data_IF_260365893409
#
_entry.id   IF_260365893409
#
_cell.length_a   1.000
_cell.length_b   1.000
_cell.length_c   1.000
_cell.angle_alpha   90.00
_cell.angle_beta   90.00
_cell.angle_gamma   90.00
#
_symmetry.space_group_name_H-M   'P 1'
#
loop_
_entity.id
_entity.type
_entity.pdbx_description
1 polymer ?
#
# COMPACT_ATOMS: atom_id res chain seq x y z
N UNK A 1 -20.62 17.67 -4.40
CA UNK A 1 -19.90 16.55 -4.71
C UNK A 1 -19.49 16.48 -6.08
N UNK A 2 -18.40 16.52 -6.71
CA UNK A 2 -17.45 16.60 -7.95
C UNK A 2 -17.51 15.47 -8.85
N UNK A 3 -18.47 15.59 -10.03
CA UNK A 3 -18.65 14.45 -11.22
C UNK A 3 -17.12 14.19 -11.98
N UNK A 4 -16.08 14.49 -11.13
CA UNK A 4 -14.95 14.70 -12.16
C UNK A 4 -13.98 13.14 -11.92
N UNK A 5 -14.61 12.24 -11.29
CA UNK A 5 -14.15 11.14 -10.69
C UNK A 5 -14.88 10.09 -10.74
N UNK A 6 -14.11 8.39 -11.28
CA UNK A 6 -14.89 7.62 -11.45
C UNK A 6 -15.37 7.16 -10.35
N UNK A 7 -17.07 6.54 -10.72
CA UNK A 7 -17.64 5.81 -9.58
C UNK A 7 -17.03 4.98 -8.42
N UNK A 8 -16.18 4.02 -9.35
CA UNK A 8 -15.62 2.83 -8.47
C UNK A 8 -14.29 3.69 -7.66
N UNK A 9 -13.42 5.02 -7.36
CA UNK A 9 -13.03 5.56 -6.80
C UNK A 9 -13.61 6.84 -6.07
N UNK A 10 -14.45 7.17 -6.38
CA UNK A 10 -15.47 8.15 -5.96
C UNK A 10 -15.87 7.68 -4.62
N UNK A 11 -15.37 7.47 -3.77
CA UNK A 11 -15.64 7.07 -2.60
C UNK A 11 -16.32 7.91 -1.62
N UNK A 12 -16.98 8.90 -1.58
CA UNK A 12 -17.49 10.07 -0.97
C UNK A 12 -16.90 10.35 0.49
N UNK A 13 -17.93 9.85 1.68
CA UNK A 13 -17.70 10.01 2.66
C UNK A 13 -16.37 9.40 3.33
N UNK A 14 -16.40 8.25 3.04
CA UNK A 14 -15.54 7.18 2.84
C UNK A 14 -13.99 7.24 2.71
N UNK A 15 -13.85 8.18 1.36
CA UNK A 15 -12.55 8.13 1.19
C UNK A 15 -11.36 8.46 1.98
N UNK A 16 -11.58 9.53 3.15
CA UNK A 16 -10.65 9.51 3.53
C UNK A 16 -10.26 8.20 4.96
N UNK A 17 -11.12 7.54 4.96
CA UNK A 17 -10.87 6.22 6.14
C UNK A 17 -10.20 5.49 4.82
N UNK A 18 -10.85 5.07 3.21
CA UNK A 18 -10.20 4.04 2.67
C UNK A 18 -9.04 4.60 2.22
N UNK A 19 -8.07 5.79 1.93
CA UNK A 19 -6.79 6.17 2.16
C UNK A 19 -5.73 6.14 3.26
N UNK A 20 -6.76 6.15 3.92
CA UNK A 20 -5.88 5.78 5.82
C UNK A 20 -5.86 4.31 5.99
N UNK A 21 -6.71 3.62 5.95
CA UNK A 21 -6.30 2.40 5.92
C UNK A 21 -4.86 1.49 5.15
N UNK A 22 -5.22 2.03 3.66
CA UNK A 22 -4.30 1.68 2.59
C UNK A 22 -2.51 2.77 2.38
N UNK A 23 -2.95 3.67 3.30
CA UNK A 23 -1.43 4.15 4.25
C UNK A 23 -1.13 3.66 5.14
N UNK A 24 -1.95 3.24 6.27
CA UNK A 24 -1.19 2.19 7.59
C UNK A 24 -0.84 1.01 6.77
N UNK A 25 -1.50 0.03 6.05
CA UNK A 25 -1.13 -0.66 5.12
C UNK A 25 0.08 -0.64 4.14
N UNK A 26 0.19 0.54 3.89
CA UNK A 26 1.68 0.52 3.27
C UNK A 26 2.26 0.69 3.78
N UNK A 27 2.70 1.60 4.78
CA UNK A 27 3.06 2.16 5.63
C UNK A 27 4.00 0.25 5.94
N UNK A 28 3.13 -0.60 6.98
CA UNK A 28 3.57 -2.06 7.36
C UNK A 28 4.20 -2.43 6.48
N UNK A 29 3.97 -2.85 5.19
CA UNK A 29 4.44 -3.34 4.08
C UNK A 29 5.76 -3.04 4.32
N UNK A 30 6.32 -1.45 3.79
CA UNK A 30 7.58 -0.88 3.90
C UNK A 30 8.60 -1.46 4.97
N UNK A 31 7.92 -1.37 5.82
CA UNK A 31 8.67 -2.14 7.34
C UNK A 31 9.09 -3.58 7.30
N UNK A 32 8.52 -4.46 6.40
CA UNK A 32 8.03 -5.53 6.14
C UNK A 32 9.14 -5.75 5.31
N UNK A 33 9.36 -4.85 4.21
CA UNK A 33 10.30 -4.53 3.32
C UNK A 33 11.87 -4.64 3.42
N UNK A 34 11.52 -3.46 4.26
CA UNK A 34 12.80 -2.98 4.69
C UNK A 34 13.43 -3.99 5.41
N UNK A 35 12.87 -4.62 6.77
CA UNK A 35 13.38 -5.47 7.28
C UNK A 35 13.94 -6.84 6.70
N UNK A 36 13.45 -6.96 5.57
CA UNK A 36 13.47 -8.23 5.05
C UNK A 36 15.13 -8.10 3.56
N UNK A 37 15.48 -6.99 2.71
CA UNK A 37 15.82 -6.41 2.29
C UNK A 37 17.89 -6.37 3.17
N UNK A 38 17.20 -5.72 4.45
CA UNK A 38 18.45 -5.19 5.35
C UNK A 38 18.98 -6.78 5.63
N UNK A 39 18.17 -7.75 6.26
CA UNK A 39 18.31 -9.02 7.08
C UNK A 39 19.18 -9.93 5.56
N UNK A 40 18.81 -9.53 4.32
CA UNK A 40 19.15 -10.08 2.95
C UNK A 40 20.98 -9.65 3.03
N UNK A 41 20.74 -7.99 3.01
CA UNK A 41 21.90 -7.49 2.62
C UNK A 41 23.13 -7.36 3.43
N UNK A 42 22.71 -7.74 4.91
CA UNK A 42 23.59 -8.13 6.53
C UNK A 42 23.91 -9.45 6.85
N UNK A 43 23.15 -9.99 5.80
CA UNK A 43 23.34 -11.77 6.10
C UNK A 43 22.92 -11.94 7.48
N UNK A 44 21.88 -10.71 8.28
CA UNK A 44 21.26 -11.42 10.13
C UNK A 44 20.11 -12.09 9.52
N UNK A 45 19.87 -12.64 10.35
CA UNK A 45 18.73 -14.01 11.20
C UNK A 45 17.42 -12.42 10.82
N UNK A 46 16.42 -13.02 9.76
CA UNK A 46 15.54 -12.27 10.14
C UNK A 46 14.34 -12.62 11.26
N UNK A 47 14.29 -11.33 11.92
CA UNK A 47 12.93 -11.31 13.21
C UNK A 47 11.66 -11.77 12.90
N UNK A 48 11.63 -12.69 12.04
CA UNK A 48 10.15 -13.84 11.43
C UNK A 48 9.54 -13.62 12.87
N UNK A 49 9.99 -13.83 13.79
CA UNK A 49 8.34 -14.05 14.64
C UNK A 49 8.30 -12.50 14.82
N UNK A 50 8.89 -11.28 15.30
CA UNK A 50 7.80 -10.24 15.32
C UNK A 50 7.43 -9.67 13.96
N UNK A 51 7.85 -9.55 12.84
CA UNK A 51 7.33 -9.68 11.28
C UNK A 51 5.88 -10.62 11.22
N UNK A 52 6.10 -11.77 11.77
CA UNK A 52 4.83 -12.58 12.04
C UNK A 52 3.87 -11.68 11.85
N UNK A 53 4.09 -10.76 13.62
CA UNK A 53 2.69 -10.78 14.32
C UNK A 53 2.24 -9.34 13.57
N UNK A 54 3.43 -8.43 13.42
CA UNK A 54 3.09 -7.19 12.01
C UNK A 54 2.28 -7.54 11.10
N UNK A 55 2.60 -9.01 10.43
CA UNK A 55 1.49 -9.55 9.39
C UNK A 55 0.22 -10.12 9.66
N UNK A 56 -0.06 -10.29 11.16
CA UNK A 56 -1.46 -11.04 11.26
C UNK A 56 -2.10 -9.46 11.79
N UNK A 57 -1.37 -8.09 11.92
CA UNK A 57 -2.55 -6.85 12.24
C UNK A 57 -2.87 -6.75 10.50
N UNK A 58 -1.52 -6.63 10.00
CA UNK A 58 -1.79 -6.13 8.65
C UNK A 58 -2.82 -7.02 7.86
N UNK A 59 -2.77 -8.38 7.72
CA UNK A 59 -3.55 -9.32 7.23
C UNK A 59 -5.32 -8.62 7.81
N UNK A 60 -5.41 -8.93 8.97
CA UNK A 60 -6.59 -8.00 9.72
C UNK A 60 -7.19 -7.26 8.94
N UNK A 61 -6.47 -6.43 9.05
CA UNK A 61 -6.61 -4.79 8.11
C UNK A 61 -7.04 -4.73 7.10
N UNK A 62 -6.50 -5.83 5.89
CA UNK A 62 -6.59 -6.11 4.77
C UNK A 62 -7.59 -6.56 4.41
N UNK A 63 -8.67 -7.72 5.15
CA UNK A 63 -9.43 -8.04 4.62
C UNK A 63 -10.79 -7.12 5.20
N UNK A 64 -10.29 -6.46 6.67
CA UNK A 64 -10.99 -5.33 6.50
C UNK A 64 -11.66 -4.52 5.19
N UNK A 65 -10.27 -4.00 4.92
CA UNK A 65 -10.35 -2.55 3.96
C UNK A 65 -11.26 -3.50 2.76
N UNK A 66 -10.82 -4.76 2.38
CA UNK A 66 -11.80 -5.84 1.24
C UNK A 66 -13.09 -5.33 1.23
N UNK A 67 -13.44 -6.20 2.78
CA UNK A 67 -14.65 -6.02 2.88
C UNK A 67 -15.26 -4.56 2.44
N UNK A 68 -14.66 -3.80 3.59
CA UNK A 68 -15.23 -2.03 3.35
C UNK A 68 -15.30 -1.54 2.24
N UNK A 69 -14.14 -2.06 0.97
CA UNK A 69 -14.45 -1.20 -0.60
C UNK A 69 -15.29 -2.58 -0.77
N UNK A 70 -15.69 -3.37 -1.17
CA UNK A 70 -17.24 -3.91 -1.72
C UNK A 70 -18.08 -3.57 -1.17
N UNK A 71 -18.05 -3.35 0.61
CA UNK A 71 -19.52 -2.97 0.91
C UNK A 71 -20.31 -1.22 0.78
N UNK A 72 -18.90 -0.74 0.67
CA UNK A 72 -18.73 1.06 0.05
C UNK A 72 -19.40 1.14 -1.33
N UNK A 73 -18.87 0.51 -2.17
CA UNK A 73 -19.28 0.04 -3.44
C UNK A 73 -20.65 -0.40 -3.82
N UNK A 74 -21.31 -1.31 -3.30
CA UNK A 74 -22.76 -1.66 -3.01
C UNK A 74 -23.43 -0.68 -2.49
N UNK A 75 -23.21 -0.30 -1.40
CA UNK A 75 -24.32 0.69 -0.43
C UNK A 75 -24.62 2.03 -1.73
N UNK A 76 -23.19 2.16 -2.70
CA UNK A 76 -23.55 3.19 -3.76
C UNK A 76 -24.26 3.17 -4.99
N UNK A 77 -24.19 1.50 -5.32
CA UNK A 77 -24.84 1.15 -6.36
C UNK A 77 -23.70 1.18 -7.22
N UNK A 78 -22.71 1.78 -7.34
CA UNK A 78 -21.25 1.74 -8.16
C UNK A 78 -20.84 -0.02 -8.80
N UNK A 79 -20.98 -0.82 -8.47
CA UNK A 79 -20.60 -2.44 -7.99
C UNK A 79 -20.87 -2.90 -9.23
N UNK A 80 -22.04 -2.58 -10.38
CA UNK A 80 -22.17 -2.68 -11.63
C UNK A 80 -21.42 -2.27 -12.61
N UNK A 81 -21.05 -0.90 -12.51
CA UNK A 81 -19.73 0.08 -13.02
C UNK A 81 -18.43 -0.59 -13.45
N UNK A 82 -18.21 -1.72 -12.36
CA UNK A 82 -16.64 -2.73 -12.17
C UNK A 82 -16.98 -3.39 -13.03
N UNK A 83 -18.48 -3.98 -13.96
CA UNK A 83 -18.60 -5.34 -14.88
C UNK A 83 -18.68 -4.45 -16.18
N UNK A 84 -18.84 -3.15 -16.29
CA UNK A 84 -18.60 -2.56 -17.73
C UNK A 84 -17.32 -2.96 -18.11
N UNK A 85 -16.86 -3.24 -19.68
CA UNK A 85 -15.61 -3.54 -20.31
C UNK A 85 -15.00 -1.98 -19.98
N UNK A 86 -14.85 -1.80 -19.96
CA UNK A 86 -14.05 -0.14 -19.99
C UNK A 86 -12.58 0.06 -19.55
N UNK A 87 -11.86 1.19 -19.74
CA UNK A 87 -10.59 0.34 -19.37
C UNK A 87 -10.13 1.38 -17.68
N UNK A 88 -11.43 1.64 -16.80
CA UNK A 88 -11.55 1.88 -15.56
C UNK A 88 -11.68 0.67 -14.60
N UNK A 89 -12.94 -0.39 -15.23
CA UNK A 89 -13.18 -1.22 -14.51
C UNK A 89 -11.60 -2.60 -14.51
N UNK A 90 -11.08 -2.56 -16.02
CA UNK A 90 -9.53 -3.17 -15.89
C UNK A 90 -8.94 -3.21 -14.59
N UNK A 91 -8.26 -1.85 -14.61
CA UNK A 91 -7.41 -1.17 -13.18
C UNK A 91 -7.83 -1.35 -12.18
N UNK A 92 -9.30 -1.12 -12.02
CA UNK A 92 -9.85 -1.47 -10.82
C UNK A 92 -9.78 -3.07 -10.30
N UNK A 93 -9.83 -3.96 -11.60
CA UNK A 93 -9.58 -5.47 -11.44
C UNK A 93 -8.14 -5.78 -11.32
N UNK A 94 -7.37 -4.78 -10.81
CA UNK A 94 -5.69 -4.68 -11.31
C UNK A 94 -5.49 -4.95 -10.08
N UNK A 95 -6.43 -3.56 -9.50
CA UNK A 95 -6.01 -3.33 -8.24
C UNK A 95 -6.63 -3.86 -6.82
N UNK A 96 -7.88 -4.06 -7.31
CA UNK A 96 -8.22 -5.29 -6.42
C UNK A 96 -7.65 -6.61 -6.21
N UNK A 97 -7.30 -7.15 -7.19
CA UNK A 97 -6.54 -8.89 -7.77
C UNK A 97 -5.16 -8.23 -6.45
N UNK A 98 -4.45 -6.79 -6.74
CA UNK A 98 -3.50 -6.98 -5.76
C UNK A 98 -3.64 -6.96 -4.39
N UNK A 99 -4.54 -6.68 -3.89
CA UNK A 99 -4.78 -6.55 -2.58
C UNK A 99 -5.58 -7.96 -2.01
N UNK A 100 -6.15 -8.50 -2.68
CA UNK A 100 -6.83 -9.80 -2.99
C UNK A 100 -5.80 -11.21 -2.37
N UNK A 101 -4.46 -10.49 -3.76
CA UNK A 101 -3.09 -11.82 -3.36
C UNK A 101 -2.70 -12.01 -2.47
N UNK A 102 -1.99 -11.10 -1.72
CA UNK A 102 -1.66 -10.94 -0.25
C UNK A 102 -2.52 -11.47 0.88
N UNK A 103 -4.36 -11.33 0.26
CA UNK A 103 -5.02 -11.90 1.31
C UNK A 103 -5.10 -12.90 1.46
N UNK A 104 -4.65 -13.78 0.41
CA UNK A 104 -4.86 -15.27 0.00
C UNK A 104 -3.57 -15.87 0.36
N UNK A 105 -2.45 -14.93 -0.04
CA UNK A 105 -1.33 -15.75 -0.18
C UNK A 105 -0.73 -16.08 1.37
N UNK A 106 -1.16 -14.67 2.32
CA UNK A 106 -1.29 -14.65 3.99
C UNK A 106 -2.52 -15.49 4.81
N UNK A 107 -3.09 -16.38 4.12
CA UNK A 107 -4.66 -16.77 4.95
C UNK A 107 -3.72 -17.47 5.59
N UNK A 108 -2.88 -18.59 5.84
CA UNK A 108 -2.32 -19.26 6.89
C UNK A 108 -1.73 -19.03 7.81
N UNK A 109 -1.52 -18.71 9.25
CA UNK A 109 -0.24 -18.43 10.07
C UNK A 109 1.04 -18.97 10.14
N UNK A 110 1.12 -20.01 8.91
CA UNK A 110 2.07 -20.51 8.95
C UNK A 110 2.87 -19.98 7.33
N UNK A 111 1.83 -19.11 6.30
CA UNK A 111 1.91 -18.30 5.79
C UNK A 111 2.97 -17.24 6.11
N UNK A 112 2.06 -16.60 6.92
CA UNK A 112 2.79 -15.05 7.31
C UNK A 112 4.19 -15.49 8.60
N UNK A 113 4.72 -16.65 8.72
CA UNK A 113 6.28 -17.02 9.24
C UNK A 113 7.03 -17.25 8.56
N UNK A 114 6.82 -17.60 7.05
CA UNK A 114 7.62 -17.61 5.91
C UNK A 114 7.99 -16.51 5.30
N UNK A 115 9.10 -16.12 5.21
CA UNK A 115 9.85 -14.97 4.79
C UNK A 115 9.63 -14.50 3.73
N UNK A 116 9.51 -15.83 2.83
CA UNK A 116 9.40 -15.44 1.67
C UNK A 116 7.89 -15.26 1.04
N UNK A 117 7.22 -15.21 1.72
CA UNK A 117 5.80 -14.77 1.60
C UNK A 117 5.12 -13.70 2.21
N UNK A 118 6.21 -13.50 3.70
CA UNK A 118 5.93 -12.22 4.04
C UNK A 118 7.01 -11.10 3.14
N UNK A 119 7.81 -10.96 2.68
CA UNK A 119 8.05 -10.38 1.45
C UNK A 119 7.18 -10.25 0.32
N UNK A 120 6.66 -11.62 -0.87
CA UNK A 120 5.70 -11.44 -1.52
C UNK A 120 4.60 -10.11 -1.46
N UNK A 121 3.75 -11.25 0.22
CA UNK A 121 2.68 -9.86 0.42
C UNK A 121 3.03 -8.60 0.57
N UNK A 122 4.10 -7.77 1.31
CA UNK A 122 4.45 -7.20 1.30
C UNK A 122 4.86 -5.96 -0.08
N UNK A 123 5.29 -6.92 -0.92
CA UNK A 123 5.73 -5.92 -1.97
C UNK A 123 4.00 -6.11 -2.93
N UNK A 124 3.49 -6.78 -2.68
CA UNK A 124 1.78 -6.90 -3.44
C UNK A 124 1.05 -5.87 -2.75
N UNK A 125 0.91 -5.66 -1.56
CA UNK A 125 0.69 -4.75 -0.97
C UNK A 125 0.97 -3.36 -1.33
N UNK A 126 2.16 -2.70 -1.39
CA UNK A 126 2.98 -2.03 -2.09
C UNK A 126 2.71 -1.18 -3.15
N UNK A 127 2.76 -2.36 -4.03
CA UNK A 127 2.25 -2.49 -5.34
C UNK A 127 0.68 -1.62 -5.41
N UNK A 128 -0.11 -2.82 -4.55
CA UNK A 128 -1.58 -2.11 -4.58
C UNK A 128 -1.76 -0.65 -3.87
N UNK A 129 -1.29 -0.37 -3.06
CA UNK A 129 -1.20 1.14 -2.68
C UNK A 129 -1.05 1.49 -3.85
N UNK A 130 0.06 1.93 -4.22
CA UNK A 130 0.34 2.65 -5.40
C UNK A 130 0.02 2.76 -6.38
N UNK A 131 -0.71 1.67 -6.78
CA UNK A 131 -1.55 1.23 -7.68
C UNK A 131 -2.77 2.01 -7.40
N UNK A 132 -3.49 2.35 -6.40
CA UNK A 132 -4.52 2.77 -6.07
C UNK A 132 -4.50 4.21 -6.07
N UNK A 133 -2.91 4.94 -5.61
CA UNK A 133 -3.17 6.29 -5.03
C UNK A 133 -2.68 6.49 -7.03
N UNK A 134 -2.59 6.00 -8.14
CA UNK A 134 -2.36 6.15 -9.72
C UNK A 134 -4.02 6.13 -9.95
N UNK A 135 -4.56 5.19 -9.93
CA UNK A 135 -6.10 4.98 -10.41
C UNK A 135 -6.58 5.96 -9.72
N UNK A 136 -7.02 6.31 -7.89
CA UNK A 136 -7.46 7.28 -7.89
C UNK A 136 -7.64 8.63 -7.85
N UNK A 137 -5.91 8.98 -8.64
CA UNK A 137 -6.00 10.58 -8.80
C UNK A 137 -5.66 11.02 -10.65
N UNK A 138 -4.74 9.32 -11.53
CA UNK A 138 -4.92 9.93 -12.55
C UNK A 138 -5.95 8.92 -13.29
N UNK A 139 -6.08 7.29 -13.33
CA UNK A 139 -7.22 7.07 -14.58
C UNK A 139 -8.38 7.05 -13.95
N UNK A 140 -9.10 7.33 -12.88
CA UNK A 140 -10.23 7.44 -12.41
C UNK A 140 -10.23 8.74 -12.61
N UNK A 141 -9.82 9.94 -12.74
CA UNK A 141 -9.93 11.31 -13.25
C UNK A 141 -10.37 11.13 -14.92
N UNK A 142 -11.56 11.44 -14.23
CA UNK A 142 -12.59 11.55 -16.09
C UNK A 142 -12.38 13.35 -16.40
N UNK A 143 -11.30 13.00 -17.37
CA UNK A 143 -11.08 14.77 -17.51
C UNK A 143 -11.96 14.34 -18.95
N UNK A 144 -12.90 15.65 -19.32
CA UNK A 144 -13.89 15.65 -20.30
C UNK A 144 -12.88 15.32 -21.43
N UNK A 145 -13.88 15.04 -22.76
CA UNK A 145 -13.76 14.70 -24.21
C UNK A 145 -12.52 15.45 -24.44
N UNK A 146 -11.43 14.42 -24.82
CA UNK A 146 -10.13 14.93 -25.51
C UNK A 146 -8.78 15.63 -24.63
N UNK A 147 -9.21 15.41 -23.35
CA UNK A 147 -7.67 15.71 -21.97
C UNK A 147 -7.41 14.75 -21.56
N UNK A 148 -6.17 14.46 -21.77
CA UNK A 148 -5.93 13.23 -20.95
C UNK A 148 -4.86 13.58 -19.58
N UNK A 149 -4.53 13.78 -18.50
CA UNK A 149 -3.78 14.40 -18.16
C UNK A 149 -2.49 14.00 -17.10
N UNK A 150 -1.52 14.11 -17.72
CA UNK A 150 -0.26 13.36 -16.92
C UNK A 150 0.42 14.59 -16.41
N UNK A 151 1.03 13.51 -15.50
CA UNK A 151 2.16 15.08 -14.53
C UNK A 151 2.77 16.01 -15.60
N UNK A 152 2.99 17.18 -15.44
CA UNK A 152 4.31 18.33 -15.83
C UNK A 152 5.27 17.80 -15.32
N UNK A 153 6.36 18.38 -15.72
CA UNK A 153 7.76 18.21 -15.50
C UNK A 153 7.69 18.89 -14.04
N UNK A 154 7.24 20.34 -13.23
CA UNK A 154 7.39 20.67 -12.01
C UNK A 154 6.63 20.08 -11.10
N UNK A 155 5.50 19.28 -11.44
CA UNK A 155 4.81 18.01 -10.38
C UNK A 155 5.59 16.90 -10.18
N UNK A 156 6.72 16.64 -11.19
CA UNK A 156 7.38 15.16 -10.92
C UNK A 156 8.60 15.84 -10.23
N UNK A 157 9.10 16.74 -10.48
CA UNK A 157 10.36 17.57 -9.34
C UNK A 157 9.34 17.16 -8.21
N UNK A 158 8.18 18.14 -7.88
CA UNK A 158 8.11 18.51 -6.47
C UNK A 158 7.87 16.94 -6.18
N UNK A 159 7.09 15.65 -6.66
CA UNK A 159 7.06 14.27 -5.87
C UNK A 159 8.22 13.68 -5.82
N UNK A 160 9.81 14.03 -6.66
CA UNK A 160 11.18 13.17 -6.11
C UNK A 160 11.33 14.40 -5.13
N UNK A 161 11.73 15.57 -5.07
CA UNK A 161 12.00 16.83 -3.80
C UNK A 161 11.04 16.24 -2.44
N UNK A 162 9.97 15.88 -2.66
CA UNK A 162 9.53 15.44 -1.26
C UNK A 162 9.87 13.88 -0.59
N UNK A 163 10.23 13.15 -1.95
CA UNK A 163 10.68 11.90 -1.47
C UNK A 163 12.00 11.79 -0.73
N UNK A 164 12.99 12.91 -1.37
CA UNK A 164 14.17 13.21 -1.18
C UNK A 164 14.55 13.65 -0.29
N UNK A 165 13.27 14.39 0.07
CA UNK A 165 13.68 15.69 1.60
C UNK A 165 13.00 14.21 2.49
N UNK A 166 11.95 13.53 2.48
CA UNK A 166 11.93 12.56 3.54
C UNK A 166 13.24 11.47 3.76
N UNK A 167 13.78 11.13 3.06
CA UNK A 167 14.79 10.02 3.19
C UNK A 167 15.97 10.91 3.41
N UNK A 168 15.93 11.86 3.42
CA UNK A 168 17.03 13.12 4.40
C UNK A 168 16.93 13.35 5.56
N UNK A 169 15.24 13.41 6.08
CA UNK A 169 14.68 13.78 7.01
C UNK A 169 14.87 12.54 8.19
N UNK A 170 14.79 11.35 7.44
CA UNK A 170 15.23 10.22 8.22
C UNK A 170 16.48 9.87 8.24
N UNK A 171 17.89 10.06 7.15
CA UNK A 171 18.95 9.97 7.84
C UNK A 171 19.43 10.82 9.20
N UNK A 172 19.05 12.12 9.04
CA UNK A 172 19.14 13.00 9.65
C UNK A 172 18.99 12.77 10.87
N UNK A 173 17.57 12.19 11.60
CA UNK A 173 16.81 11.63 12.74
C UNK A 173 17.70 10.35 13.28
N UNK A 174 17.96 9.65 12.36
CA UNK A 174 19.21 8.48 12.76
C UNK A 174 20.19 8.59 13.25
N UNK A 175 20.82 9.27 12.65
CA UNK A 175 22.04 9.76 13.12
C UNK A 175 22.51 10.82 13.99
N UNK A 176 20.90 11.58 14.57
CA UNK A 176 21.16 12.34 16.01
C UNK A 176 20.23 11.87 16.80
N UNK A 177 19.75 10.84 16.73
CA UNK A 177 19.04 10.42 17.88
C UNK A 177 19.55 8.56 18.04
N UNK A 178 19.85 8.07 18.98
CA UNK A 178 19.91 6.21 19.37
C UNK A 178 18.69 5.87 19.12
N UNK A 179 18.96 5.64 17.27
CA UNK A 179 17.08 4.56 17.59
C UNK A 179 17.71 2.51 17.54
N UNK A 180 18.78 3.18 16.86
CA UNK A 180 19.04 1.61 16.94
C UNK A 180 19.81 1.01 18.52
N UNK A 181 19.03 -0.03 19.08
CA UNK A 181 19.64 -0.44 20.51
C UNK A 181 20.70 -1.16 20.28
N UNK A 182 21.56 -0.75 21.09
CA UNK A 182 23.19 -1.26 21.31
C UNK A 182 23.25 -2.74 21.37
N UNK A 183 24.12 -3.53 20.11
CA UNK A 183 23.81 -5.09 20.40
C UNK A 183 24.36 -5.58 22.25
N UNK A 184 23.71 -6.54 22.66
CA UNK A 184 24.12 -7.22 23.84
C UNK A 184 25.86 -7.21 23.80
N UNK A 185 26.17 -6.56 24.88
CA UNK A 185 27.96 -6.99 25.35
C UNK A 185 27.65 -8.41 25.24
N UNK A 186 28.57 -9.32 24.58
CA UNK A 186 28.77 -10.72 25.06
C UNK A 186 28.97 -10.74 26.63
N UNK A 187 28.42 -11.45 27.39
CA UNK A 187 28.84 -12.19 28.69
C UNK A 187 29.71 -13.34 28.49
N UNK A 188 30.84 -11.90 29.45
CA UNK A 188 32.08 -13.01 30.20
C UNK A 188 31.53 -13.70 31.23
#
# INVERSE_FOLDING_TARGET
>A
YGYQVHPLWQSGVLLPLIYLMTSIMLGFSAVIFEATLSSVGFKRQLETPLLGKLCDVLWGMLLLFIALRVAELAWRGALPTAFVLDTQAVWFWIESALFVAPALLLASPAARRHPGRLFAGAVMLMLAGMLQRVNGFLIGYMTGEGWNYFPSFPELLVTVGLIAFEILAYIVIVRRFPVLPGEPAPAH
#
